data_IF_611425881010
#
_entry.id   IF_611425881010
#
_cell.length_a   1.000
_cell.length_b   1.000
_cell.length_c   1.000
_cell.angle_alpha   90.00
_cell.angle_beta   90.00
_cell.angle_gamma   90.00
#
_symmetry.space_group_name_H-M   'P 1'
#
loop_
_entity.id
_entity.type
_entity.pdbx_description
1 polymer ?
#
# COMPACT_ATOMS: atom_id res chain seq x y z
N UNK A 1 4.60 24.01 0.05
CA UNK A 1 4.08 22.66 -1.04
C UNK A 1 4.18 22.91 -2.02
N UNK A 2 5.48 22.03 -2.84
CA UNK A 2 5.31 21.88 -3.97
C UNK A 2 4.11 22.39 -5.28
N UNK A 3 4.03 23.19 -5.70
CA UNK A 3 2.85 22.82 -6.66
C UNK A 3 2.93 22.24 -7.87
N UNK A 4 4.24 21.28 -8.37
CA UNK A 4 4.15 20.05 -9.19
C UNK A 4 3.54 18.85 -8.33
N UNK A 5 3.27 18.82 -7.48
CA UNK A 5 3.02 17.77 -6.68
C UNK A 5 1.57 17.35 -6.88
N UNK A 6 1.13 15.95 -7.65
CA UNK A 6 0.20 15.56 -7.68
C UNK A 6 -1.38 15.98 -6.55
N UNK A 7 -2.14 16.10 -6.91
CA UNK A 7 -3.27 16.90 -5.85
C UNK A 7 -3.84 15.99 -4.74
N UNK A 8 -3.23 14.89 -5.08
CA UNK A 8 -4.08 13.46 -4.08
C UNK A 8 -2.82 13.63 -3.09
N UNK A 9 -1.92 13.44 -3.67
CA UNK A 9 -0.21 13.62 -2.57
C UNK A 9 -0.26 14.79 -1.79
N UNK A 10 -0.86 16.22 -2.62
CA UNK A 10 -1.14 17.63 -1.91
C UNK A 10 -1.71 16.93 -1.02
N UNK A 11 -2.82 16.40 -0.79
CA UNK A 11 -4.11 16.11 0.10
C UNK A 11 -3.49 15.11 1.13
N UNK A 12 -2.62 13.96 0.66
CA UNK A 12 -2.14 13.12 1.55
C UNK A 12 -1.36 13.92 3.06
N UNK A 13 -0.27 14.61 2.01
CA UNK A 13 0.68 15.23 2.87
C UNK A 13 0.11 16.16 3.87
N UNK A 14 -1.39 17.04 3.19
CA UNK A 14 -1.93 18.03 4.26
C UNK A 14 -2.79 17.16 5.71
N UNK A 15 -3.03 15.77 5.03
CA UNK A 15 -4.07 14.76 6.12
C UNK A 15 -3.20 14.40 7.45
N UNK A 16 -2.17 14.29 6.88
CA UNK A 16 -1.35 13.56 7.53
C UNK A 16 0.26 14.79 8.35
N UNK A 17 -0.08 16.20 8.03
CA UNK A 17 0.35 17.41 8.86
C UNK A 17 1.95 17.27 8.27
N UNK A 18 2.01 17.08 7.22
CA UNK A 18 3.45 16.97 6.65
C UNK A 18 3.94 17.93 5.75
N UNK A 19 3.08 18.94 5.39
CA UNK A 19 3.53 20.22 4.70
C UNK A 19 4.60 20.59 4.93
N UNK A 20 5.23 21.21 5.83
CA UNK A 20 6.61 21.68 6.04
C UNK A 20 7.65 20.95 5.58
N UNK A 21 7.53 19.50 5.08
CA UNK A 21 8.82 18.77 5.05
C UNK A 21 9.24 17.86 6.04
N UNK A 22 10.49 17.23 6.15
CA UNK A 22 11.53 16.60 7.57
C UNK A 22 12.49 17.30 7.28
N UNK A 23 13.61 17.76 8.17
CA UNK A 23 14.93 18.38 8.11
C UNK A 23 15.77 17.44 7.77
N UNK A 24 16.96 16.90 7.38
CA UNK A 24 17.77 16.02 6.91
C UNK A 24 18.59 14.94 8.26
N UNK A 25 18.27 15.72 9.20
CA UNK A 25 18.47 14.51 10.76
C UNK A 25 17.36 13.79 10.65
N UNK A 26 16.20 14.26 11.14
CA UNK A 26 15.08 13.82 11.19
C UNK A 26 15.10 12.68 10.21
N UNK A 27 15.24 13.05 8.82
CA UNK A 27 14.85 11.87 7.43
C UNK A 27 16.71 10.72 7.88
N UNK A 28 17.64 10.87 7.93
CA UNK A 28 18.61 10.14 9.26
C UNK A 28 18.37 9.25 10.08
N UNK A 29 17.39 10.11 11.59
CA UNK A 29 17.29 9.45 12.45
C UNK A 29 16.08 8.23 11.88
N UNK A 30 15.14 8.60 11.21
CA UNK A 30 13.87 7.60 10.67
C UNK A 30 14.30 6.66 10.10
N UNK A 31 15.13 6.49 9.16
CA UNK A 31 16.08 5.74 7.99
C UNK A 31 17.03 4.92 9.34
N UNK A 32 17.72 5.26 10.16
CA UNK A 32 18.86 4.60 11.27
C UNK A 32 17.95 3.94 11.96
N UNK A 33 16.37 4.02 12.35
CA UNK A 33 15.75 3.47 13.23
C UNK A 33 15.28 2.16 12.47
N UNK A 34 14.59 3.05 11.23
CA UNK A 34 13.90 1.47 9.79
C UNK A 34 14.94 0.23 9.80
N UNK A 35 16.21 0.79 9.63
CA UNK A 35 17.24 -0.08 9.27
C UNK A 35 17.68 -1.25 10.55
N UNK A 36 17.63 -0.41 11.94
CA UNK A 36 18.04 -1.37 12.74
C UNK A 36 17.08 -2.39 13.23
N UNK A 37 15.30 -1.95 12.54
CA UNK A 37 14.83 -3.26 13.13
C UNK A 37 14.78 -4.14 12.04
N UNK A 38 14.68 -3.76 10.35
CA UNK A 38 15.49 -4.73 9.62
C UNK A 38 16.76 -5.26 9.95
N UNK A 39 17.71 -4.94 10.85
CA UNK A 39 18.48 -6.15 10.67
C UNK A 39 18.32 -7.07 12.16
N UNK A 40 17.10 -6.71 13.02
CA UNK A 40 16.62 -7.34 14.28
C UNK A 40 16.02 -8.39 13.45
N UNK A 41 14.84 -8.13 12.35
CA UNK A 41 14.24 -8.60 12.06
C UNK A 41 14.77 -10.07 11.32
N UNK A 42 15.58 -9.42 10.44
CA UNK A 42 17.30 -10.48 9.74
C UNK A 42 17.62 -11.84 10.69
N UNK A 43 17.77 -11.03 11.67
CA UNK A 43 18.98 -11.96 13.06
C UNK A 43 17.14 -13.15 13.48
N UNK A 44 16.13 -12.65 13.56
CA UNK A 44 14.84 -13.50 14.15
C UNK A 44 14.48 -14.51 12.98
N UNK A 45 14.73 -13.94 11.65
CA UNK A 45 14.43 -15.12 10.93
C UNK A 45 15.35 -15.56 10.38
N UNK A 46 17.33 -15.45 10.37
CA UNK A 46 18.28 -16.10 10.74
C UNK A 46 17.99 -17.19 11.61
N UNK A 47 17.51 -17.08 12.59
CA UNK A 47 17.46 -17.80 13.62
C UNK A 47 16.80 -19.27 13.91
N UNK A 48 15.32 -18.84 12.93
CA UNK A 48 13.97 -19.34 12.54
C UNK A 48 14.45 -20.79 11.15
N UNK A 49 15.30 -19.91 10.52
CA UNK A 49 15.73 -20.78 9.40
C UNK A 49 16.67 -21.53 9.90
N UNK A 50 17.92 -21.25 10.73
CA UNK A 50 18.88 -22.28 11.60
C UNK A 50 18.25 -22.89 12.68
N UNK A 51 16.90 -23.09 12.49
CA UNK A 51 16.43 -24.27 13.72
C UNK A 51 16.17 -25.19 13.14
N UNK A 52 15.35 -24.92 11.81
CA UNK A 52 14.27 -25.51 10.91
C UNK A 52 15.53 -26.49 10.07
N UNK A 53 16.80 -26.10 10.30
CA UNK A 53 17.77 -26.52 9.81
C UNK A 53 18.40 -27.80 10.58
N UNK A 54 18.70 -27.16 11.80
CA UNK A 54 19.14 -28.31 12.80
C UNK A 54 18.52 -29.48 13.11
N UNK A 55 16.75 -29.24 13.25
CA UNK A 55 15.86 -30.15 13.21
C UNK A 55 15.96 -31.54 11.90
N UNK A 56 16.52 -31.00 10.92
CA UNK A 56 16.67 -32.20 9.90
C UNK A 56 15.27 -31.62 8.87
N UNK A 57 14.80 -30.38 9.33
CA UNK A 57 13.50 -30.29 8.40
C UNK A 57 13.53 -29.41 7.16
N UNK A 58 14.76 -29.23 6.61
CA UNK A 58 15.04 -28.25 5.68
C UNK A 58 14.85 -28.69 4.25
N UNK A 59 14.89 -30.17 3.62
CA UNK A 59 15.44 -30.99 2.79
C UNK A 59 13.07 -31.10 2.27
N UNK A 60 12.46 -31.32 3.61
CA UNK A 60 10.72 -31.19 3.51
C UNK A 60 9.95 -30.40 3.99
N UNK A 61 10.47 -28.76 3.93
CA UNK A 61 9.54 -27.34 4.41
C UNK A 61 10.05 -26.71 3.28
N UNK A 62 8.85 -26.24 2.80
CA UNK A 62 8.90 -24.71 2.49
C UNK A 62 9.07 -23.77 3.05
N UNK A 63 10.36 -22.68 2.92
CA UNK A 63 10.15 -21.67 3.55
C UNK A 63 10.15 -20.37 2.84
N UNK A 64 8.96 -19.36 3.12
CA UNK A 64 8.86 -18.28 2.38
C UNK A 64 8.83 -16.94 3.02
N UNK A 65 9.43 -16.08 2.44
CA UNK A 65 9.66 -15.03 3.41
C UNK A 65 9.34 -13.86 2.39
N UNK A 66 8.58 -12.86 3.34
CA UNK A 66 7.74 -12.07 2.29
C UNK A 66 6.97 -10.89 3.12
N UNK A 67 6.09 -9.37 2.83
CA UNK A 67 6.15 -8.28 3.37
C UNK A 67 4.64 -8.38 3.05
N UNK A 68 3.88 -7.58 3.77
CA UNK A 68 2.04 -7.16 3.50
C UNK A 68 2.61 -5.99 2.35
N UNK A 69 3.18 -5.25 3.07
CA UNK A 69 3.85 -3.98 2.29
C UNK A 69 5.26 -2.94 2.25
N UNK A 70 5.55 -1.88 1.89
CA UNK A 70 6.86 -1.49 1.74
C UNK A 70 6.95 -0.55 3.17
N UNK A 71 8.04 0.55 3.15
CA UNK A 71 7.91 1.65 3.63
C UNK A 71 8.74 2.29 3.11
N UNK A 72 8.22 3.90 2.89
CA UNK A 72 8.61 4.51 2.26
C UNK A 72 9.99 5.48 2.72
N UNK A 73 9.89 5.59 3.67
CA UNK A 73 11.12 5.72 4.78
C UNK A 73 11.30 7.36 4.17
N UNK A 74 10.54 7.83 4.36
CA UNK A 74 10.76 9.47 3.86
C UNK A 74 11.43 9.86 2.34
N UNK A 75 11.38 8.74 1.15
CA UNK A 75 11.72 8.78 -0.19
C UNK A 75 9.74 9.32 -0.66
N UNK A 76 10.13 10.17 -1.33
CA UNK A 76 9.50 10.89 -1.59
C UNK A 76 8.59 12.15 -0.97
N UNK A 77 9.64 11.99 0.03
CA UNK A 77 8.88 13.27 1.47
C UNK A 77 7.63 12.30 1.55
N UNK A 78 7.23 11.05 1.55
CA UNK A 78 6.08 10.07 2.26
C UNK A 78 7.13 9.42 3.39
N UNK A 79 6.12 8.81 4.55
CA UNK A 79 6.43 7.98 5.83
C UNK A 79 5.22 7.28 5.18
N UNK A 80 5.30 5.94 5.67
CA UNK A 80 4.85 4.89 5.72
C UNK A 80 4.31 4.33 4.51
N UNK A 81 2.97 3.62 4.02
CA UNK A 81 3.08 2.88 3.08
C UNK A 81 1.49 3.52 2.10
N UNK A 82 0.94 4.21 2.42
CA UNK A 82 -0.31 4.77 1.82
C UNK A 82 0.05 5.54 0.26
N UNK A 83 0.80 4.69 -0.15
CA UNK A 83 1.47 5.35 -1.74
C UNK A 83 1.09 4.03 -2.58
N UNK A 84 1.58 4.35 -4.34
CA UNK A 84 1.43 3.25 -5.25
C UNK A 84 3.00 3.59 -5.82
N UNK A 85 3.90 4.33 -5.00
CA UNK A 85 5.16 4.01 -5.53
C UNK A 85 6.19 2.96 -4.80
N UNK A 86 7.12 2.34 -5.48
CA UNK A 86 7.28 0.93 -5.27
C UNK A 86 7.91 0.82 -3.90
N UNK A 87 8.57 1.70 -3.31
CA UNK A 87 9.27 1.40 -1.48
C UNK A 87 7.85 1.60 -0.84
N UNK A 88 6.44 1.42 -1.32
CA UNK A 88 4.94 1.47 -0.58
C UNK A 88 4.28 -0.32 -1.35
N UNK A 89 4.81 -0.18 -2.25
CA UNK A 89 3.89 -1.43 -3.33
C UNK A 89 4.86 -2.45 -3.56
N UNK A 90 5.83 -2.97 -3.12
CA UNK A 90 7.04 -3.47 -4.01
C UNK A 90 7.71 -4.76 -2.80
N UNK A 91 6.80 -5.68 -2.44
CA UNK A 91 7.73 -6.13 -1.32
C UNK A 91 8.61 -7.56 -1.10
N UNK A 92 9.67 -7.49 -0.35
CA UNK A 92 10.24 -8.88 -0.97
C UNK A 92 9.44 -10.43 -0.54
N UNK A 93 10.07 -11.08 -1.75
CA UNK A 93 9.76 -12.29 -1.93
C UNK A 93 11.26 -13.20 -1.98
N UNK A 94 11.29 -14.21 -0.75
CA UNK A 94 12.40 -15.28 -1.19
C UNK A 94 11.55 -16.24 -1.31
N UNK A 95 11.90 -17.80 -1.66
CA UNK A 95 11.70 -18.69 -1.17
C UNK A 95 12.72 -19.89 -1.20
N UNK A 96 12.69 -20.76 -0.53
CA UNK A 96 13.69 -21.88 -0.22
C UNK A 96 12.81 -23.37 -0.17
N UNK A 97 13.46 -24.42 -0.47
CA UNK A 97 12.57 -25.80 -0.17
C UNK A 97 12.85 -26.67 -1.06
N UNK A 98 11.91 -27.42 -0.97
CA UNK A 98 12.36 -29.22 -2.05
C UNK A 98 11.85 -28.52 -3.44
N UNK A 99 13.00 -28.99 -4.27
CA UNK A 99 12.71 -28.68 -5.44
C UNK A 99 13.59 -27.03 -6.31
N UNK A 100 13.35 -26.29 -5.40
CA UNK A 100 13.88 -24.78 -5.27
C UNK A 100 15.32 -24.53 -5.90
N UNK A 101 15.97 -24.55 -7.03
CA UNK A 101 17.83 -23.84 -6.96
C UNK A 101 17.76 -22.74 -6.46
N UNK A 102 18.95 -23.02 -5.45
CA UNK A 102 19.21 -21.78 -4.85
C UNK A 102 19.74 -21.13 -5.69
N UNK A 103 20.11 -19.34 -5.41
CA UNK A 103 20.78 -18.55 -6.05
C UNK A 103 20.23 -17.70 -7.20
N UNK A 104 19.21 -18.33 -7.24
CA UNK A 104 17.90 -17.68 -8.81
C UNK A 104 17.72 -16.04 -8.69
N UNK A 105 17.48 -15.57 -9.43
CA UNK A 105 16.66 -14.00 -8.85
C UNK A 105 16.14 -14.06 -10.48
N UNK A 106 14.75 -13.77 -10.50
CA UNK A 106 13.69 -14.34 -11.21
C UNK A 106 12.97 -12.22 -11.22
N UNK A 107 12.94 -12.00 -12.41
CA UNK A 107 12.34 -10.23 -12.75
C UNK A 107 11.07 -10.59 -12.88
N UNK A 108 10.30 -11.25 -13.08
CA UNK A 108 8.87 -11.62 -13.70
C UNK A 108 7.76 -11.15 -12.40
N UNK A 109 6.93 -10.56 -12.98
CA UNK A 109 5.90 -9.61 -12.10
C UNK A 109 4.99 -10.77 -11.34
N UNK A 110 4.83 -10.60 -9.83
CA UNK A 110 3.72 -11.05 -9.37
C UNK A 110 3.36 -10.65 -8.20
N UNK A 111 2.43 -11.53 -7.51
CA UNK A 111 1.78 -10.45 -6.41
C UNK A 111 1.03 -11.37 -4.99
N UNK A 112 1.05 -11.01 -3.96
CA UNK A 112 0.56 -11.21 -3.03
C UNK A 112 -0.64 -11.97 -2.90
N UNK A 113 -1.37 -12.26 -4.32
CA UNK A 113 -2.45 -12.84 -4.06
C UNK A 113 -2.58 -14.26 -5.12
N UNK A 114 -1.17 -14.37 -5.38
CA UNK A 114 -0.30 -15.85 -5.65
C UNK A 114 0.36 -16.59 -4.46
N UNK A 115 0.26 -16.70 -3.51
CA UNK A 115 0.71 -17.13 -2.04
C UNK A 115 -0.32 -18.09 -1.86
N UNK A 116 -1.48 -17.92 -1.87
CA UNK A 116 -2.83 -18.79 -1.76
C UNK A 116 -2.37 -20.24 -2.97
N UNK A 117 -2.88 -19.88 -4.21
CA UNK A 117 -2.31 -20.59 -5.08
C UNK A 117 -1.11 -21.63 -5.15
N UNK A 118 -0.02 -21.22 -4.67
CA UNK A 118 1.21 -21.00 -4.22
C UNK A 118 1.75 -22.60 -2.85
N UNK A 119 0.83 -22.24 -2.01
CA UNK A 119 0.97 -22.57 -0.86
C UNK A 119 -0.48 -24.00 -0.83
N UNK A 120 -1.08 -24.13 -1.46
CA UNK A 120 -1.84 -25.30 -1.77
C UNK A 120 -1.32 -26.06 -2.76
N UNK A 121 -0.49 -25.79 -3.92
CA UNK A 121 0.27 -26.70 -4.67
C UNK A 121 1.12 -27.03 -3.74
N UNK A 122 2.14 -26.27 -2.88
CA UNK A 122 2.95 -26.73 -1.82
C UNK A 122 2.82 -28.09 -1.13
N UNK A 123 1.54 -27.81 -0.59
CA UNK A 123 1.05 -29.06 0.15
C UNK A 123 -0.18 -30.15 -0.38
N UNK A 124 0.15 -30.18 -1.74
CA UNK A 124 -0.17 -31.19 -2.59
C UNK A 124 -1.98 -31.20 -2.69
N UNK A 125 -2.69 -29.84 -2.10
CA UNK A 125 -3.87 -29.79 -2.33
C UNK A 125 -4.53 -28.80 -3.37
N UNK A 126 -5.84 -29.10 -3.63
CA UNK A 126 -6.46 -28.47 -5.10
C UNK A 126 -6.87 -27.02 -4.41
N UNK A 127 -6.94 -26.37 -5.50
CA UNK A 127 -7.71 -25.20 -4.38
C UNK A 127 -9.66 -25.28 -4.98
N UNK A 128 -9.58 -24.59 -3.49
CA UNK A 128 -11.49 -25.26 -3.15
C UNK A 128 -12.27 -23.92 -4.99
N UNK A 129 -12.02 -22.90 -4.26
CA UNK A 129 -12.40 -21.81 -5.56
C UNK A 129 -11.66 -21.31 -6.38
N UNK A 130 -12.19 -20.93 -7.57
CA UNK A 130 -11.34 -20.38 -8.42
C UNK A 130 -10.27 -18.82 -7.55
N UNK A 131 -9.22 -19.06 -7.89
CA UNK A 131 -7.89 -18.30 -7.02
C UNK A 131 -8.09 -17.04 -8.37
N UNK A 132 -7.86 -15.68 -7.63
CA UNK A 132 -7.48 -14.37 -9.36
C UNK A 132 -5.71 -14.93 -9.03
N UNK A 133 -5.41 -15.24 -8.64
CA UNK A 133 -3.74 -15.61 -8.52
C UNK A 133 -3.49 -16.56 -9.57
N UNK A 134 -2.06 -16.88 -9.28
CA UNK A 134 -1.23 -18.70 -9.89
C UNK A 134 -0.41 -18.59 -9.04
N UNK A 135 -0.27 -20.32 -8.94
CA UNK A 135 0.74 -20.63 -7.90
C UNK A 135 2.30 -20.38 -8.79
N UNK A 136 3.14 -19.81 -7.85
CA UNK A 136 4.51 -19.38 -8.11
C UNK A 136 5.33 -20.63 -8.05
N UNK A 137 5.13 -21.89 -7.81
CA UNK A 137 6.07 -22.93 -7.96
C UNK A 137 6.53 -23.53 -9.23
N UNK A 138 6.12 -23.24 -9.82
CA UNK A 138 6.40 -23.95 -11.30
C UNK A 138 7.42 -22.75 -11.64
N UNK A 139 7.39 -21.03 -11.71
CA UNK A 139 8.50 -20.12 -11.85
C UNK A 139 9.64 -20.41 -10.78
N UNK A 140 9.31 -20.60 -9.61
CA UNK A 140 10.23 -21.05 -8.38
C UNK A 140 11.58 -21.78 -8.79
N UNK A 141 10.73 -23.48 -9.43
CA UNK A 141 11.25 -24.83 -9.35
C UNK A 141 12.22 -24.42 -11.14
N UNK A 142 11.73 -23.24 -11.75
CA UNK A 142 12.14 -23.54 -13.39
C UNK A 142 11.52 -24.03 -14.01
N UNK A 143 9.84 -24.90 -13.97
CA UNK A 143 9.48 -25.73 -14.86
C UNK A 143 8.67 -24.67 -15.90
N UNK A 144 8.65 -23.64 -15.46
CA UNK A 144 8.00 -22.21 -16.56
C UNK A 144 8.91 -21.07 -16.60
N UNK A 145 9.24 -20.32 -17.35
CA UNK A 145 9.56 -18.74 -17.60
C UNK A 145 8.43 -17.75 -17.61
N UNK A 146 7.08 -18.45 -17.80
CA UNK A 146 5.64 -17.58 -18.16
C UNK A 146 5.22 -17.03 -17.10
N UNK A 147 5.04 -15.54 -16.92
CA UNK A 147 4.52 -15.68 -15.77
C UNK A 147 3.31 -14.19 -16.04
N UNK A 148 2.02 -13.73 -15.17
CA UNK A 148 1.39 -12.56 -15.80
C UNK A 148 2.11 -11.05 -16.34
N UNK A 149 1.84 -11.18 -17.52
CA UNK A 149 2.50 -9.61 -17.61
C UNK A 149 1.49 -8.11 -16.91
N UNK A 150 0.88 -8.60 -16.43
CA UNK A 150 0.31 -7.17 -15.35
C UNK A 150 0.53 -7.35 -13.60
N UNK A 151 0.08 -6.74 -12.93
CA UNK A 151 0.15 -6.48 -11.56
C UNK A 151 -1.02 -5.57 -11.21
N UNK A 152 -1.31 -5.68 -10.20
CA UNK A 152 -2.82 -4.56 -9.54
C UNK A 152 -2.58 -4.57 -8.39
N UNK A 153 -2.71 -3.36 -7.83
CA UNK A 153 -3.16 -2.74 -6.10
C UNK A 153 -4.11 -1.54 -6.14
N UNK A 154 -5.03 -1.81 -5.52
CA UNK A 154 -5.81 -1.03 -4.75
C UNK A 154 -5.79 -0.26 -3.72
N UNK A 155 -5.71 0.99 -3.38
CA UNK A 155 -5.99 1.77 -1.79
C UNK A 155 -6.76 2.82 -1.62
N UNK A 156 -8.20 2.70 -0.94
CA UNK A 156 -9.17 3.42 -0.77
C UNK A 156 -9.55 3.48 0.54
N UNK A 157 -8.73 4.47 1.41
CA UNK A 157 -8.61 4.68 2.29
C UNK A 157 -7.61 5.82 3.31
N UNK A 158 -7.39 5.90 4.49
CA UNK A 158 -6.34 6.40 5.30
C UNK A 158 -5.57 7.66 4.41
N UNK A 159 -6.18 8.75 5.07
CA UNK A 159 -5.51 9.86 4.33
C UNK A 159 -5.49 10.14 2.63
N UNK A 160 -5.75 9.33 1.74
CA UNK A 160 -6.53 9.70 1.03
C UNK A 160 -7.60 9.95 0.80
N UNK A 161 -8.22 10.88 -0.11
CA UNK A 161 -9.69 11.60 -0.01
C UNK A 161 -10.23 11.20 -1.64
N UNK A 162 -9.98 9.96 -1.61
CA UNK A 162 -10.37 8.83 -3.08
C UNK A 162 -9.84 8.13 -3.39
N UNK A 163 -10.37 7.21 -4.12
CA UNK A 163 -10.18 6.16 -4.38
C UNK A 163 -8.96 5.59 -5.16
N UNK A 164 -7.91 5.24 -5.34
CA UNK A 164 -6.75 4.85 -6.59
C UNK A 164 -6.43 3.23 -6.50
N UNK A 165 -5.99 3.33 -7.90
CA UNK A 165 -5.44 2.23 -8.03
C UNK A 165 -4.20 2.35 -9.11
N UNK A 166 -4.02 0.77 -9.09
CA UNK A 166 -2.61 1.10 -9.68
C UNK A 166 -2.38 -0.40 -10.72
N UNK A 167 -1.72 -0.26 -11.96
CA UNK A 167 -2.31 -1.05 -12.92
C UNK A 167 -0.30 -0.86 -13.58
N UNK A 168 0.73 -2.55 -12.94
CA UNK A 168 2.03 -2.74 -13.44
C UNK A 168 2.05 -2.96 -14.62
N UNK A 169 2.24 -2.92 -15.41
CA UNK A 169 2.39 -3.43 -17.28
C UNK A 169 3.64 -3.04 -17.67
N UNK A 170 4.30 -4.64 -18.14
CA UNK A 170 5.60 -4.12 -18.85
C UNK A 170 6.83 -3.76 -18.36
N UNK A 171 6.70 -2.01 -18.88
CA UNK A 171 7.90 -1.18 -18.65
C UNK A 171 7.16 0.40 -17.90
N UNK A 172 5.60 -0.03 -18.08
CA UNK A 172 4.52 1.00 -17.56
C UNK A 172 4.60 0.63 -16.03
N UNK A 173 4.02 1.93 -15.23
CA UNK A 173 3.29 1.50 -13.79
C UNK A 173 2.16 3.01 -14.20
N UNK A 174 0.96 2.64 -14.17
CA UNK A 174 -0.21 3.56 -14.33
C UNK A 174 -0.98 3.96 -12.82
N UNK A 175 -1.09 4.85 -12.78
CA UNK A 175 -2.27 5.13 -11.27
C UNK A 175 -3.61 6.11 -11.67
N UNK A 176 -4.44 5.11 -11.64
CA UNK A 176 -5.37 6.09 -11.49
C UNK A 176 -6.43 6.71 -10.34
N UNK A 177 -6.72 7.84 -10.52
CA UNK A 177 -7.67 7.85 -9.38
C UNK A 177 -9.26 8.73 -9.59
N UNK A 178 -9.95 8.03 -8.70
CA UNK A 178 -11.24 8.50 -9.07
C UNK A 178 -11.61 10.17 -8.94
N UNK A 179 -11.98 11.32 -9.67
CA UNK A 179 -11.77 11.89 -10.01
C UNK A 179 -10.58 13.26 -9.97
N UNK A 180 -9.03 12.77 -10.43
CA UNK A 180 -8.35 13.05 -10.41
C UNK A 180 -7.57 12.99 -11.37
N UNK A 181 -6.21 13.89 -11.63
CA UNK A 181 -5.35 13.34 -12.95
C UNK A 181 -4.84 12.14 -12.45
N UNK A 182 -4.47 11.29 -13.50
CA UNK A 182 -3.47 10.25 -13.42
C UNK A 182 -2.15 9.95 -13.24
N UNK A 183 -1.36 8.96 -12.85
CA UNK A 183 -0.02 9.70 -12.80
C UNK A 183 0.61 8.21 -13.90
N UNK A 184 1.02 8.36 -14.33
CA UNK A 184 2.65 7.76 -15.22
C UNK A 184 3.78 7.22 -15.01
N UNK A 185 4.42 6.27 -14.82
CA UNK A 185 6.10 6.20 -14.47
C UNK A 185 6.48 5.54 -15.46
N UNK A 186 7.67 5.45 -16.03
CA UNK A 186 8.50 4.30 -16.42
C UNK A 186 9.57 4.21 -15.79
N UNK A 187 9.16 2.60 -15.53
CA UNK A 187 9.83 1.49 -14.23
C UNK A 187 11.29 1.35 -14.85
N UNK A 188 11.22 1.13 -16.55
CA UNK A 188 12.60 0.83 -16.85
C UNK A 188 13.49 1.75 -16.65
N UNK A 189 13.23 3.51 -17.17
CA UNK A 189 13.93 4.49 -17.51
C UNK A 189 14.05 5.13 -15.82
N UNK A 190 13.03 4.85 -15.30
CA UNK A 190 12.71 5.87 -14.28
C UNK A 190 12.45 4.97 -12.96
N UNK A 191 13.00 4.09 -12.30
CA UNK A 191 13.15 3.14 -11.36
C UNK A 191 12.51 3.80 -9.89
N UNK A 192 12.84 5.21 -9.68
CA UNK A 192 12.56 5.99 -8.98
C UNK A 192 11.19 7.14 -8.98
N UNK A 193 10.48 6.57 -9.83
CA UNK A 193 9.42 6.95 -10.50
C UNK A 193 9.34 8.72 -9.82
N UNK A 194 9.86 9.38 -10.39
CA UNK A 194 10.57 11.03 -10.17
C UNK A 194 9.64 11.95 -11.22
N UNK A 195 9.83 11.19 -12.55
CA UNK A 195 8.75 11.74 -13.26
C UNK A 195 7.19 11.16 -13.77
N UNK A 196 6.81 11.76 -13.89
CA UNK A 196 5.18 11.85 -14.04
C UNK A 196 5.45 12.34 -15.67
N UNK A 197 4.84 10.96 -16.12
CA UNK A 197 4.51 10.93 -17.95
C UNK A 197 3.14 10.91 -18.41
N UNK A 198 2.04 11.17 -17.45
CA UNK A 198 1.03 11.15 -17.55
C UNK A 198 0.36 12.48 -18.49
N UNK A 199 0.92 13.42 -18.74
CA UNK A 199 0.66 14.36 -19.76
C UNK A 199 1.66 14.67 -20.87
N UNK A 200 2.48 13.90 -20.79
CA UNK A 200 3.16 13.78 -22.19
C UNK A 200 3.28 12.49 -23.36
N UNK A 201 2.49 11.01 -22.73
CA UNK A 201 2.26 10.21 -22.63
C UNK A 201 0.58 10.20 -22.91
N UNK A 202 0.11 10.42 -23.70
CA UNK A 202 -1.41 10.66 -23.71
C UNK A 202 -2.10 9.09 -24.39
N UNK A 203 -1.53 8.50 -25.06
CA UNK A 203 -1.66 7.41 -26.08
C UNK A 203 -1.67 6.22 -24.62
N UNK A 204 -0.65 6.04 -24.19
CA UNK A 204 -0.35 5.05 -22.94
C UNK A 204 -1.15 5.22 -22.07
N UNK A 205 -1.62 6.00 -21.66
CA UNK A 205 -2.58 6.61 -20.25
C UNK A 205 -3.54 6.18 -20.71
N UNK A 206 -4.40 6.79 -22.22
CA UNK A 206 -5.79 5.70 -22.37
C UNK A 206 -5.55 4.14 -23.23
N UNK A 207 -4.42 3.43 -22.84
CA UNK A 207 -4.59 2.02 -23.47
C UNK A 207 -4.27 1.30 -21.72
N UNK A 208 -3.98 1.68 -20.93
CA UNK A 208 -3.84 1.33 -19.83
C UNK A 208 -5.12 1.63 -18.53
N UNK A 209 -5.65 3.13 -19.13
CA UNK A 209 -6.94 3.44 -18.08
C UNK A 209 -7.90 1.97 -18.86
N UNK A 210 -7.80 2.03 -19.94
CA UNK A 210 -8.95 0.94 -20.79
C UNK A 210 -8.28 -0.72 -20.08
N UNK A 211 -6.98 -1.05 -20.35
CA UNK A 211 -7.08 -1.97 -19.27
C UNK A 211 -7.38 -2.44 -18.23
N UNK A 212 -7.25 -1.29 -17.45
CA UNK A 212 -7.65 -0.93 -15.76
C UNK A 212 -8.93 -1.38 -15.82
N UNK A 213 -9.57 -0.58 -16.67
CA UNK A 213 -11.17 -0.20 -16.38
C UNK A 213 -11.71 -1.94 -16.34
N UNK A 214 -11.27 -2.69 -17.73
CA UNK A 214 -11.53 -3.88 -18.07
C UNK A 214 -11.23 -4.79 -16.26
N UNK A 215 -10.33 -4.26 -15.69
CA UNK A 215 -10.34 -5.62 -14.92
C UNK A 215 -11.48 -5.39 -13.61
N UNK A 216 -11.43 -3.94 -13.30
CA UNK A 216 -12.42 -3.45 -12.25
C UNK A 216 -13.13 -2.11 -12.71
N UNK A 217 -13.92 -1.50 -11.58
CA UNK A 217 -14.79 -0.43 -11.78
C UNK A 217 -14.62 0.44 -10.74
N UNK A 218 -13.11 1.23 -10.84
CA UNK A 218 -12.96 2.52 -10.00
C UNK A 218 -14.00 2.93 -9.65
N UNK A 219 -15.12 3.30 -10.26
CA UNK A 219 -15.97 4.46 -10.04
C UNK A 219 -16.92 3.55 -9.12
N UNK A 220 -17.46 2.19 -9.20
CA UNK A 220 -18.42 1.70 -8.17
C UNK A 220 -17.56 1.42 -6.86
N UNK A 221 -16.02 0.70 -7.16
CA UNK A 221 -15.15 0.57 -6.01
C UNK A 221 -15.78 1.81 -4.70
N UNK A 222 -15.36 3.45 -5.78
CA UNK A 222 -15.36 4.12 -4.99
C UNK A 222 -16.57 4.55 -4.69
N UNK A 223 -17.47 4.99 -4.97
CA UNK A 223 -18.56 4.77 -4.30
C UNK A 223 -19.27 3.83 -3.30
N UNK A 224 -18.91 2.46 -3.81
CA UNK A 224 -19.30 2.13 -2.23
C UNK A 224 -18.51 2.28 -1.20
N UNK A 225 -17.12 2.22 -1.35
CA UNK A 225 -16.16 2.75 -0.26
C UNK A 225 -17.21 3.44 0.69
N UNK A 226 -17.39 4.68 -0.24
CA UNK A 226 -17.64 6.08 0.30
C UNK A 226 -19.19 5.89 1.24
N UNK A 227 -20.31 4.94 0.52
CA UNK A 227 -21.24 4.44 1.35
C UNK A 227 -21.00 3.85 2.94
N UNK A 228 -19.80 2.93 2.63
CA UNK A 228 -19.49 1.96 3.47
C UNK A 228 -19.13 3.59 4.63
N UNK A 229 -18.06 4.30 4.56
CA UNK A 229 -17.70 5.61 4.81
C UNK A 229 -18.45 6.40 5.97
N UNK A 230 -19.52 7.05 5.07
CA UNK A 230 -20.79 6.88 5.99
C UNK A 230 -21.84 6.75 6.81
N UNK A 231 -22.08 5.52 6.64
CA UNK A 231 -22.68 4.24 7.26
C UNK A 231 -21.81 3.98 8.25
N UNK A 232 -20.38 3.75 8.67
CA UNK A 232 -19.37 3.62 9.90
C UNK A 232 -19.59 5.35 10.51
N UNK A 233 -19.45 5.87 9.47
CA UNK A 233 -19.40 7.62 10.46
C UNK A 233 -20.88 7.34 11.35
N UNK A 234 -22.00 7.53 10.69
CA UNK A 234 -23.10 7.16 11.53
C UNK A 234 -23.18 6.73 12.41
N UNK A 235 -22.79 5.46 12.28
CA UNK A 235 -22.42 4.50 13.27
C UNK A 235 -21.75 4.75 14.72
N UNK A 236 -20.78 5.37 14.21
CA UNK A 236 -19.84 6.02 14.89
C UNK A 236 -20.49 6.99 15.68
N UNK A 237 -21.50 8.09 15.61
CA UNK A 237 -22.28 8.90 16.10
C UNK A 237 -22.97 8.88 16.96
N UNK A 238 -23.58 7.69 16.30
CA UNK A 238 -24.67 7.53 17.27
C UNK A 238 -24.28 6.46 18.51
N UNK A 239 -23.00 6.06 18.52
CA UNK A 239 -22.56 5.04 19.68
C UNK A 239 -21.41 5.99 20.52
N UNK A 240 -21.15 7.33 19.79
CA UNK A 240 -20.63 8.62 20.63
C UNK A 240 -21.45 9.34 21.79
N UNK A 241 -22.87 9.33 20.97
CA UNK A 241 -23.59 9.95 21.95
C UNK A 241 -24.49 8.90 22.95
N UNK A 242 -24.01 7.50 23.16
CA UNK A 242 -24.20 6.88 24.20
C UNK A 242 -23.18 6.40 24.90
N UNK A 243 -22.13 7.47 25.04
CA UNK A 243 -20.67 7.10 25.31
C UNK A 243 -19.86 5.99 25.02
N UNK A 244 -19.95 4.91 24.46
CA UNK A 244 -19.15 4.18 23.80
C UNK A 244 -18.14 4.36 23.41
N UNK A 245 -18.25 5.87 22.85
CA UNK A 245 -16.71 5.70 22.02
C UNK A 245 -16.75 7.80 22.62
N UNK A 246 -15.38 8.20 22.96
CA UNK A 246 -15.06 9.29 23.36
C UNK A 246 -15.10 10.04 21.71
N UNK A 247 -16.37 11.05 21.24
CA UNK A 247 -15.98 11.81 20.43
C UNK A 247 -15.61 13.03 20.22
N UNK A 248 -14.05 12.67 19.90
CA UNK A 248 -12.76 13.47 19.51
C UNK A 248 -13.27 14.68 18.62
N UNK A 249 -14.34 14.76 18.04
CA UNK A 249 -14.78 16.12 17.56
C UNK A 249 -15.14 16.65 18.29
N UNK A 250 -15.58 16.50 19.27
CA UNK A 250 -16.14 17.73 20.61
C UNK A 250 -15.78 18.16 21.66
N UNK A 251 -14.43 17.23 21.98
CA UNK A 251 -13.68 16.85 23.23
C UNK A 251 -12.63 17.13 23.45
N UNK A 252 -11.89 18.56 22.51
CA UNK A 252 -10.39 17.99 22.69
C UNK A 252 -10.01 19.94 22.91
N UNK A 253 -10.67 19.85 24.27
CA UNK A 253 -10.42 21.52 24.66
C UNK A 253 -9.49 21.90 26.10
N UNK A 254 -8.92 20.20 26.36
CA UNK A 254 -8.40 20.02 27.90
C UNK A 254 -6.95 18.86 28.07
N UNK A 255 -6.87 18.50 27.08
CA UNK A 255 -5.53 17.22 27.26
C UNK A 255 -3.88 17.56 26.48
N UNK A 256 -3.49 18.23 27.29
CA UNK A 256 -1.48 18.12 26.86
C UNK A 256 -1.16 16.84 26.95
N UNK A 257 -0.22 16.27 25.58
CA UNK A 257 1.00 15.43 25.79
C UNK A 257 1.29 15.64 24.11
N UNK A 258 2.62 14.93 24.27
CA UNK A 258 3.77 15.01 23.47
C UNK A 258 4.00 13.90 22.69
N UNK A 259 2.92 13.33 22.33
CA UNK A 259 2.95 11.98 21.61
C UNK A 259 2.22 12.08 20.13
N UNK A 260 1.85 11.84 19.38
CA UNK A 260 0.63 11.89 18.24
C UNK A 260 -0.43 13.04 18.30
N UNK A 261 -0.82 13.04 19.70
CA UNK A 261 -1.66 14.18 19.81
C UNK A 261 -0.69 15.76 19.61
N UNK A 262 0.23 15.97 20.02
CA UNK A 262 0.44 17.08 19.58
C UNK A 262 0.63 17.70 17.72
N UNK A 263 0.92 16.51 17.43
CA UNK A 263 0.68 16.77 16.03
C UNK A 263 -0.49 17.08 15.52
N UNK A 264 -1.69 16.39 16.52
CA UNK A 264 -2.68 16.58 16.02
C UNK A 264 -3.35 18.21 16.78
N UNK A 265 -2.89 18.31 17.87
CA UNK A 265 -2.83 20.07 18.41
C UNK A 265 -2.55 21.09 17.50
N UNK A 266 -1.70 20.82 16.65
CA UNK A 266 -1.37 21.61 15.15
C UNK A 266 -2.05 21.33 14.58
N UNK A 267 -2.59 20.34 13.85
CA UNK A 267 -3.91 20.09 12.82
C UNK A 267 -5.14 20.21 13.03
N UNK A 268 -5.63 20.63 14.47
CA UNK A 268 -7.06 20.28 14.64
C UNK A 268 -7.33 21.88 15.16
N UNK A 269 -8.04 23.22 14.25
CA UNK A 269 -8.52 23.85 14.78
C UNK A 269 -9.46 24.11 15.62
N UNK A 270 -9.99 22.53 16.21
CA UNK A 270 -11.34 23.08 16.90
C UNK A 270 -12.56 22.41 15.57
N UNK A 271 -13.47 22.16 16.33
CA UNK A 271 -14.45 21.23 15.39
C UNK A 271 -15.61 22.31 15.58
N UNK A 272 -16.23 22.73 14.56
CA UNK A 272 -17.60 24.42 15.50
C UNK A 272 -18.72 23.29 14.11
N UNK A 273 -19.41 24.61 14.19
CA UNK A 273 -20.99 24.57 13.73
C UNK A 273 -20.77 24.49 11.91
N UNK A 274 -19.71 25.19 11.64
CA UNK A 274 -19.52 25.13 9.99
C UNK A 274 -19.27 23.68 9.68
N UNK A 275 -18.00 23.41 10.42
CA UNK A 275 -17.68 21.74 10.51
C UNK A 275 -18.77 20.83 10.02
N UNK A 276 -19.60 21.19 11.23
CA UNK A 276 -20.77 20.23 10.96
C UNK A 276 -21.58 20.54 10.26
N UNK A 277 -21.76 21.46 9.51
CA UNK A 277 -22.98 21.81 8.59
C UNK A 277 -21.85 20.61 7.00
N UNK A 278 -20.60 21.27 7.08
CA UNK A 278 -19.99 20.41 5.75
C UNK A 278 -19.89 19.24 6.25
N UNK A 279 -19.99 18.49 7.31
CA UNK A 279 -19.95 17.05 7.59
C UNK A 279 -21.39 16.11 7.54
N UNK A 280 -22.54 17.30 7.44
CA UNK A 280 -24.24 16.72 7.31
C UNK A 280 -24.16 16.82 5.68
N UNK A 281 -23.64 18.04 5.04
CA UNK A 281 -24.02 17.83 3.65
C UNK A 281 -23.38 17.23 2.93
N UNK A 282 -22.16 16.13 3.23
CA UNK A 282 -21.30 15.15 2.84
C UNK A 282 -21.67 13.68 3.12
N UNK A 283 -22.76 13.76 4.35
CA UNK A 283 -23.71 12.74 4.75
C UNK A 283 -25.23 12.55 4.07
N UNK A 284 -25.34 13.85 3.03
CA UNK A 284 -26.50 13.96 2.50
C UNK A 284 -26.43 14.00 0.74
N UNK A 285 -25.23 14.28 0.27
CA UNK A 285 -24.74 13.87 -0.89
C UNK A 285 -24.39 12.96 -1.58
#
# INVERSE_FOLDING_TARGET
MDPSDHPCRQYQRMAKAWRAGFDDDTVRQVRRIYMAMCAEGDALVGALYEAMQRLGLAESTYFVFSSDHGELALEHQEWYKMSFYEGSVRVPLAMVGPGIPAGRRLGNLVSLIDMCPTFMEMAGLPLREPADGESLLPLATGQTTVSRDSAYASFTGTTLNTSGHMLRRGRWKYVAYVGYPAQLFDMEADPQELHDLAASEPEVVRALDAELRGIVDIEETHRSVMAYNKEAFRQFRRQAQRGLYVDGSYGLRDHPSSDYWAIMENAFTGYDREDERMVNRWLEA
#
